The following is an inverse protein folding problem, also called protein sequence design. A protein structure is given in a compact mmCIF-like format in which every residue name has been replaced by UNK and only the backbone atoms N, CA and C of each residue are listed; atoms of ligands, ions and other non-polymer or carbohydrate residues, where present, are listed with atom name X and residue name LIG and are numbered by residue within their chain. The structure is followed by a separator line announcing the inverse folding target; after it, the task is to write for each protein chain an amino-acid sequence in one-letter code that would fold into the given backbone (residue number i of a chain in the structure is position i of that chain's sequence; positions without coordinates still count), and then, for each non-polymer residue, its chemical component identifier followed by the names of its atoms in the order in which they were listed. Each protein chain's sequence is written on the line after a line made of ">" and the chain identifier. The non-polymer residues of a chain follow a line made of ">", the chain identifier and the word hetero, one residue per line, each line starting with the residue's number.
data_IF_138916721983
#
_entry.id   IF_138916721983
#
_cell.length_a   1.000
_cell.length_b   1.000
_cell.length_c   1.000
_cell.angle_alpha   90.00
_cell.angle_beta   90.00
_cell.angle_gamma   90.00
#
_symmetry.space_group_name_H-M   'P 1'
#
loop_
_entity.id
_entity.type
_entity.pdbx_description
1 polymer ?
#
# COMPACT_ATOMS: atom_id res chain seq x y z
N UNK A 1 -18.86 -26.27 -13.21
CA UNK A 1 -19.07 -25.57 -12.15
C UNK A 1 -17.87 -24.61 -11.57
N UNK A 2 -18.40 -23.74 -11.10
CA UNK A 2 -17.63 -22.75 -10.88
C UNK A 2 -16.23 -23.24 -9.61
N UNK A 3 -14.84 -22.67 -9.62
CA UNK A 3 -13.48 -23.08 -8.42
C UNK A 3 -13.50 -21.80 -8.23
N UNK A 4 -14.03 -21.71 -7.01
CA UNK A 4 -13.11 -20.59 -6.18
C UNK A 4 -11.90 -20.13 -6.55
N UNK A 5 -11.05 -18.80 -7.01
CA UNK A 5 -9.70 -19.00 -6.95
C UNK A 5 -9.03 -18.99 -5.91
N UNK A 6 -7.95 -20.02 -5.69
CA UNK A 6 -6.98 -19.78 -4.76
C UNK A 6 -7.07 -18.84 -3.96
N UNK A 7 -6.73 -18.87 -2.39
CA UNK A 7 -6.79 -17.53 -1.82
C UNK A 7 -5.70 -17.18 -2.06
N UNK A 8 -4.24 -16.89 -2.64
CA UNK A 8 -3.53 -16.68 -3.26
C UNK A 8 -2.80 -16.40 -4.40
N UNK A 9 -3.87 -16.47 -5.16
CA UNK A 9 -4.46 -15.64 -6.45
C UNK A 9 -4.27 -14.06 -6.68
N UNK A 10 -3.28 -13.58 -7.42
CA UNK A 10 -3.44 -12.42 -8.03
C UNK A 10 -4.52 -11.18 -7.49
N UNK A 11 -5.75 -11.97 -8.11
CA UNK A 11 -7.28 -11.53 -8.44
C UNK A 11 -7.26 -11.35 -6.52
N UNK A 12 -7.12 -12.98 -5.67
CA UNK A 12 -7.89 -12.95 -4.64
C UNK A 12 -7.37 -11.88 -3.47
N UNK A 13 -5.61 -11.86 -3.30
CA UNK A 13 -4.87 -10.92 -2.85
C UNK A 13 -4.92 -9.50 -2.96
N UNK A 14 -5.77 -9.10 -4.01
CA UNK A 14 -5.88 -8.04 -4.73
C UNK A 14 -7.26 -7.29 -3.97
N UNK A 15 -8.30 -8.26 -4.30
CA UNK A 15 -9.44 -7.65 -3.52
C UNK A 15 -9.99 -7.70 -1.98
N UNK A 16 -8.67 -8.57 -1.29
CA UNK A 16 -8.83 -8.51 -0.16
C UNK A 16 -8.10 -7.77 0.70
N UNK A 17 -6.67 -7.18 0.01
CA UNK A 17 -6.07 -6.17 0.46
C UNK A 17 -6.87 -4.54 0.05
N UNK A 18 -7.27 -4.60 -0.82
CA UNK A 18 -8.43 -3.33 -0.80
C UNK A 18 -9.48 -3.31 -0.14
N UNK A 19 -10.30 -4.33 0.59
CA UNK A 19 -11.14 -4.40 1.73
C UNK A 19 -10.62 -4.07 3.00
N UNK A 20 -9.42 -4.63 3.24
CA UNK A 20 -8.55 -4.18 4.63
C UNK A 20 -8.18 -2.68 4.74
N UNK A 21 -7.60 -2.42 3.59
CA UNK A 21 -7.51 -0.85 3.37
C UNK A 21 -8.53 -0.11 3.54
N UNK A 22 -9.42 -0.30 2.77
CA UNK A 22 -10.57 0.80 3.02
C UNK A 22 -11.35 0.45 4.43
N UNK A 23 -11.16 -0.48 5.50
CA UNK A 23 -11.23 -0.70 6.79
C UNK A 23 -10.51 -0.04 7.66
N UNK A 24 -9.59 0.92 6.54
CA UNK A 24 -8.24 1.21 7.79
C UNK A 24 -7.02 0.40 8.54
N UNK A 25 -7.10 -0.76 7.84
CA UNK A 25 -6.25 -2.03 8.50
C UNK A 25 -5.45 -2.79 7.55
N UNK A 26 -4.60 -1.27 7.49
CA UNK A 26 -3.43 -1.44 6.36
C UNK A 26 -2.20 -2.52 6.91
N UNK A 27 -1.68 -2.31 8.30
CA UNK A 27 -1.24 -3.13 8.51
C UNK A 27 -1.31 -5.10 8.77
N UNK A 28 -2.58 -5.09 8.62
CA UNK A 28 -2.98 -6.47 8.44
C UNK A 28 -3.45 -6.49 7.42
N UNK A 29 -3.17 -5.78 5.95
CA UNK A 29 -2.83 -5.94 4.66
C UNK A 29 -1.31 -6.87 4.44
N UNK A 30 -0.24 -6.01 4.96
CA UNK A 30 0.60 -6.05 5.20
C UNK A 30 1.41 -7.27 5.99
N UNK A 31 0.80 -7.67 7.11
CA UNK A 31 0.85 -9.08 7.69
C UNK A 31 0.53 -10.03 7.25
N UNK A 32 -0.63 -9.95 6.27
CA UNK A 32 -0.83 -11.15 5.78
C UNK A 32 -0.39 -11.48 4.21
N UNK A 33 -0.07 -10.65 3.39
CA UNK A 33 0.53 -10.84 1.87
C UNK A 33 1.59 -10.44 1.56
N UNK A 34 2.23 -9.75 2.38
CA UNK A 34 3.51 -8.95 2.03
C UNK A 34 4.88 -10.10 2.00
N UNK A 35 5.82 -10.65 1.46
CA UNK A 35 6.87 -11.19 1.21
C UNK A 35 7.64 -10.42 2.47
N UNK A 36 8.81 -11.18 3.02
CA UNK A 36 9.48 -11.03 3.85
C UNK A 36 10.69 -10.38 3.20
N UNK A 37 10.69 -10.40 2.27
CA UNK A 37 11.83 -9.39 0.76
C UNK A 37 10.94 -8.72 0.35
N UNK A 38 10.30 -7.82 0.78
CA UNK A 38 9.11 -7.19 -0.14
C UNK A 38 10.58 -5.87 -0.36
N UNK A 39 9.94 -5.23 -1.65
CA UNK A 39 10.72 -3.92 -2.00
C UNK A 39 9.22 -2.93 -2.29
N UNK A 40 10.08 -1.82 -1.45
CA UNK A 40 8.96 -0.42 -1.77
C UNK A 40 9.68 0.56 -2.27
N UNK A 41 8.56 0.85 -3.05
CA UNK A 41 9.19 1.77 -3.68
C UNK A 41 8.24 2.98 -3.62
N UNK A 42 9.28 4.12 -3.52
CA UNK A 42 7.98 5.87 -3.29
C UNK A 42 8.47 6.35 -4.81
N UNK A 43 7.66 7.57 -4.73
CA UNK A 43 8.04 8.27 -6.07
C UNK A 43 9.37 9.14 -5.91
N UNK A 44 9.58 9.80 -4.70
CA UNK A 44 10.68 10.33 -4.11
C UNK A 44 11.50 9.82 -2.46
N UNK A 45 12.98 10.24 -2.23
CA UNK A 45 13.23 10.08 -1.50
C UNK A 45 14.79 10.40 -0.95
N UNK A 46 15.26 10.68 -0.20
CA UNK A 46 16.17 11.42 0.63
C UNK A 46 17.45 10.61 1.30
N UNK A 47 18.29 10.81 2.02
CA UNK A 47 19.03 10.24 2.97
C UNK A 47 18.50 9.74 4.37
N UNK A 48 17.63 10.18 4.70
CA UNK A 48 16.79 9.80 6.02
C UNK A 48 15.71 8.75 5.40
N UNK A 49 15.36 8.50 4.19
CA UNK A 49 14.07 7.94 3.90
C UNK A 49 14.06 7.85 2.23
N UNK A 50 15.24 6.57 1.85
CA UNK A 50 15.84 6.15 0.61
C UNK A 50 14.23 6.03 -0.26
N UNK A 51 14.38 6.54 -1.21
CA UNK A 51 13.21 6.17 -2.22
C UNK A 51 12.98 4.64 -2.40
N UNK A 52 13.61 3.63 -2.30
CA UNK A 52 13.53 2.18 -2.28
C UNK A 52 13.79 2.10 -0.45
N UNK A 53 13.11 1.01 -0.48
CA UNK A 53 13.71 0.15 0.92
C UNK A 53 12.88 -1.20 1.12
N UNK A 54 13.93 -2.55 1.28
CA UNK A 54 13.81 -3.58 1.33
C UNK A 54 13.12 -4.09 2.68
N UNK A 55 12.61 -5.22 2.44
CA UNK A 55 12.66 -6.43 3.52
C UNK A 55 11.12 -5.81 4.39
N UNK A 56 10.32 -6.25 4.81
CA UNK A 56 8.76 -6.52 5.40
C UNK A 56 8.98 -5.58 6.85
N UNK A 57 10.06 -5.66 7.69
CA UNK A 57 9.92 -5.06 8.89
C UNK A 57 9.95 -3.28 8.58
N UNK A 58 11.09 -2.77 7.44
CA UNK A 58 11.32 -1.76 7.19
C UNK A 58 9.82 -1.13 6.80
N UNK A 59 8.87 -1.94 6.11
CA UNK A 59 7.83 -1.48 5.59
C UNK A 59 6.87 -1.37 6.62
N UNK A 60 6.51 -2.27 8.14
CA UNK A 60 6.15 -1.94 9.22
C UNK A 60 6.47 -0.69 9.42
N UNK A 61 7.50 -0.25 9.52
CA UNK A 61 8.01 1.25 10.24
C UNK A 61 7.52 2.12 9.57
N UNK A 62 7.78 2.23 8.50
CA UNK A 62 7.17 3.14 7.36
C UNK A 62 5.33 3.19 7.59
N UNK A 63 4.97 2.09 7.78
CA UNK A 63 3.44 2.34 8.09
C UNK A 63 3.40 3.00 9.14
N UNK A 64 4.06 2.27 10.57
CA UNK A 64 3.59 2.60 11.99
C UNK A 64 3.87 4.51 11.94
N UNK A 65 5.55 4.76 11.04
CA UNK A 65 5.28 5.83 11.12
C UNK A 65 4.07 7.14 10.60
N UNK A 66 4.21 6.78 9.16
CA UNK A 66 2.77 6.82 8.59
C UNK A 66 1.46 7.10 9.77
N UNK A 67 0.74 6.27 10.00
CA UNK A 67 -0.21 6.47 10.96
C UNK A 67 -0.06 7.29 12.12
N UNK A 68 0.98 7.11 12.74
CA UNK A 68 1.27 7.81 14.15
C UNK A 68 1.34 9.50 13.68
N UNK A 69 1.95 9.88 12.29
CA UNK A 69 1.96 11.52 12.11
C UNK A 69 1.27 11.56 11.37
N UNK A 70 -0.02 11.13 10.62
CA UNK A 70 -1.05 11.06 9.68
C UNK A 70 -2.70 10.98 10.70
N UNK A 71 -3.28 12.27 10.99
CA UNK A 71 -4.69 12.05 11.35
C UNK A 71 -5.31 11.97 10.33
N UNK A 72 -6.38 10.83 9.68
CA UNK A 72 -7.32 10.77 8.56
C UNK A 72 -8.74 11.13 8.93
N UNK A 73 -8.96 11.77 7.79
CA UNK A 73 -10.30 12.70 8.02
C UNK A 73 -10.80 11.91 7.06
N UNK A 74 -10.82 11.40 6.00
CA UNK A 74 -11.09 10.77 5.14
C UNK A 74 -10.60 9.79 4.01
N UNK A 75 -10.69 8.74 3.74
CA UNK A 75 -10.05 7.97 2.08
C UNK A 75 -10.87 7.48 1.43
N UNK A 76 -10.58 7.47 0.42
CA UNK A 76 -11.06 6.35 -0.64
C UNK A 76 -9.68 4.95 -1.16
N UNK A 77 -10.03 4.44 -1.53
CA UNK A 77 -9.46 3.18 -2.01
C UNK A 77 -10.24 2.73 -3.14
N UNK A 78 -9.62 2.91 -4.60
CA UNK A 78 -10.48 2.33 -5.72
C UNK A 78 -9.68 1.41 -6.29
N UNK A 79 -10.40 0.38 -6.36
CA UNK A 79 -9.80 -0.80 -7.07
C UNK A 79 -10.55 -2.11 -6.86
N UNK A 80 -9.77 -3.15 -6.73
CA UNK A 80 -7.97 -3.33 -7.53
C UNK A 80 -8.83 -3.76 -9.09
N UNK A 81 -7.36 -2.65 -10.00
CA UNK A 81 -7.84 -2.95 -11.43
C UNK A 81 -6.25 -4.16 -11.32
N UNK A 82 -6.78 -5.47 -11.80
CA UNK A 82 -5.86 -6.34 -12.04
C UNK A 82 -5.46 -6.88 -13.56
N UNK A 83 -3.96 -7.40 -13.55
CA UNK A 83 -3.59 -8.07 -14.73
C UNK A 83 -2.26 -8.43 -14.07
N UNK A 84 -2.72 -10.19 -14.80
CA UNK A 84 -1.96 -11.23 -14.86
C UNK A 84 -0.91 -11.13 -13.23
N UNK A 85 0.51 -10.91 -12.61
CA UNK A 85 0.86 -10.63 -11.72
C UNK A 85 1.17 -9.55 -10.92
N UNK A 86 -0.19 -8.61 -11.32
CA UNK A 86 0.21 -7.47 -10.67
C UNK A 86 -1.03 -6.76 -11.07
N UNK A 87 -1.38 -6.01 -10.08
CA UNK A 87 -2.71 -5.07 -9.67
C UNK A 87 -2.09 -3.50 -9.27
N UNK A 88 -3.09 -2.79 -9.68
CA UNK A 88 -3.24 -1.00 -9.06
C UNK A 88 -3.87 -0.50 -8.24
N UNK A 89 -4.16 0.30 -7.20
CA UNK A 89 -5.07 0.55 -6.32
C UNK A 89 -5.01 1.89 -6.40
N UNK A 90 -5.87 2.84 -6.39
CA UNK A 90 -5.49 4.26 -5.97
C UNK A 90 -6.23 4.64 -4.65
N UNK A 91 -5.08 5.68 -4.33
CA UNK A 91 -5.76 5.66 -2.77
C UNK A 91 -5.68 7.52 -2.75
N UNK A 92 -6.50 8.05 -1.80
CA UNK A 92 -7.24 9.86 -1.85
C UNK A 92 -7.21 9.66 0.04
N UNK A 93 -6.19 10.42 0.19
CA UNK A 93 -6.60 10.49 2.10
C UNK A 93 -6.57 12.29 2.21
N UNK A 94 -7.72 12.38 2.93
CA UNK A 94 -8.00 13.68 3.26
C UNK A 94 -7.42 13.74 4.64
N UNK A 95 -5.81 14.21 5.25
CA UNK A 95 -5.05 14.07 6.40
C UNK A 95 -4.60 15.55 7.11
N UNK A 96 -4.39 15.24 8.35
CA UNK A 96 -3.70 16.76 9.17
C UNK A 96 -2.18 15.70 9.28
N UNK A 97 -1.45 16.12 8.69
CA UNK A 97 -0.12 16.02 9.21
C UNK A 97 0.23 16.85 10.38
N UNK A 98 0.22 15.59 11.52
CA UNK A 98 0.61 16.20 13.02
C UNK A 98 1.90 16.81 13.09
N UNK A 99 2.63 17.15 12.91
CA UNK A 99 4.16 17.64 13.03
C UNK A 99 3.75 19.04 13.07
N UNK A 100 3.17 19.60 11.46
CA UNK A 100 3.19 21.04 11.39
C UNK A 100 1.71 21.36 11.50
N UNK A 101 0.88 20.24 11.73
CA UNK A 101 -0.88 20.67 11.82
C UNK A 101 -1.35 21.00 10.60
N UNK A 102 -0.43 20.98 9.38
CA UNK A 102 -1.79 21.11 7.93
C UNK A 102 -2.71 20.60 7.78
N UNK A 103 -3.54 20.35 7.17
CA UNK A 103 -4.25 19.42 6.61
C UNK A 103 -4.54 19.23 5.12
N UNK A 104 -4.01 18.53 4.19
CA UNK A 104 -3.95 18.41 2.87
C UNK A 104 -4.52 17.54 2.72
N UNK A 105 -4.95 16.87 1.13
CA UNK A 105 -5.38 15.90 0.55
C UNK A 105 -4.32 15.17 -0.36
N UNK A 106 -3.62 13.86 0.00
CA UNK A 106 -2.86 12.85 -1.02
C UNK A 106 -3.44 11.94 -1.86
N UNK A 107 -3.27 11.85 -2.70
CA UNK A 107 -3.49 11.45 -3.69
C UNK A 107 -2.31 10.64 -4.15
N UNK A 108 -2.71 9.27 -4.87
CA UNK A 108 -1.61 8.18 -4.98
C UNK A 108 -2.12 7.08 -5.75
N UNK A 109 -1.25 6.13 -6.77
CA UNK A 109 -1.36 5.10 -7.40
C UNK A 109 -0.01 4.16 -6.54
N UNK A 110 -0.85 3.04 -6.30
CA UNK A 110 0.25 2.10 -6.07
C UNK A 110 0.00 0.64 -7.08
N UNK A 111 0.96 0.11 -7.34
CA UNK A 111 0.98 -1.18 -8.33
C UNK A 111 1.82 -1.99 -7.61
N UNK A 112 1.34 -2.78 -7.20
CA UNK A 112 1.62 -4.17 -6.64
C UNK A 112 2.34 -5.52 -7.51
N UNK A 113 3.10 -6.09 -7.27
CA UNK A 113 3.48 -7.28 -8.00
C UNK A 113 3.01 -8.44 -7.13
N UNK A 114 2.59 -9.78 -7.73
CA UNK A 114 2.72 -10.65 -6.72
C UNK A 114 3.55 -11.87 -7.50
N UNK A 115 3.91 -12.60 -6.39
CA UNK A 115 4.65 -13.66 -6.78
C UNK A 115 4.75 -14.50 -5.72
N UNK A 116 4.36 -16.16 -6.32
CA UNK A 116 4.44 -17.40 -5.29
C UNK A 116 3.56 -17.02 -4.26
N UNK A 117 1.94 -16.32 -4.62
CA UNK A 117 0.99 -16.43 -3.21
C UNK A 117 1.23 -14.93 -2.31
N UNK A 118 2.69 -14.36 -2.58
CA UNK A 118 2.61 -13.01 -2.02
C UNK A 118 3.22 -11.44 -2.76
N UNK A 119 2.91 -10.75 -1.84
CA UNK A 119 2.94 -9.17 -2.74
C UNK A 119 5.10 -9.12 -2.36
N UNK A 120 5.52 -9.09 -3.60
CA UNK A 120 6.80 -8.94 -3.77
C UNK A 120 7.84 -7.82 -3.87
N UNK A 121 6.40 -6.73 -4.15
CA UNK A 121 7.02 -5.21 -4.62
C UNK A 121 5.79 -4.49 -4.54
N UNK A 122 5.98 -3.05 -4.16
CA UNK A 122 5.21 -2.26 -4.25
C UNK A 122 5.37 -1.03 -4.82
N UNK A 123 4.95 -0.07 -5.59
CA UNK A 123 5.39 1.36 -5.94
C UNK A 123 4.28 2.01 -5.81
N UNK A 124 4.76 3.49 -5.25
CA UNK A 124 4.06 4.92 -5.15
C UNK A 124 4.37 5.81 -6.44
N UNK A 125 3.38 5.81 -7.04
CA UNK A 125 3.38 7.28 -8.01
C UNK A 125 2.44 8.22 -7.37
N UNK A 126 3.34 9.57 -7.17
CA UNK A 126 2.15 10.77 -6.38
C UNK A 126 3.24 11.58 -6.67
N UNK A 127 2.57 12.82 -6.63
CA UNK A 127 2.93 14.29 -7.14
C UNK A 127 4.38 14.68 -5.95
N UNK A 128 5.05 15.39 -6.43
CA UNK A 128 5.92 15.95 -5.87
C UNK A 128 6.37 17.30 -6.23
N UNK A 129 5.91 17.74 -6.93
CA UNK A 129 5.52 19.54 -6.72
C UNK A 129 4.37 19.79 -7.05
#
# INVERSE_FOLDING_TARGET
>A
MTTAAPANTTTAIAEELVSLCRAGRNLDAINSFYSPDIVSVESMGNEAMPREVKGIDAIRGKQKWWADNNEVHASTVDGPFVGEDKFAVYYSYDITFKPTDKRNTMEEMALYTVKDGKIVREQFFYRTS
#
